data_IF_107571803751
#
_entry.id   IF_107571803751
#
_cell.length_a   1.000
_cell.length_b   1.000
_cell.length_c   1.000
_cell.angle_alpha   90.00
_cell.angle_beta   90.00
_cell.angle_gamma   90.00
#
_symmetry.space_group_name_H-M   'P 1'
#
loop_
_entity.id
_entity.type
_entity.pdbx_description
1 polymer ?
#
# COMPACT_ATOMS: atom_id res chain seq x y z
N UNK A 1 -19.13 3.42 15.80
CA UNK A 1 -19.23 1.83 15.58
C UNK A 1 -17.73 0.79 15.52
N UNK A 2 -17.85 0.09 15.98
CA UNK A 2 -16.65 -1.05 15.84
C UNK A 2 -16.92 -1.47 14.01
N UNK A 3 -15.52 -1.04 13.39
CA UNK A 3 -15.26 -1.91 12.39
C UNK A 3 -15.07 -3.46 12.19
N UNK A 4 -15.43 -4.03 11.36
CA UNK A 4 -15.45 -5.39 11.09
C UNK A 4 -13.93 -6.27 11.98
N UNK A 5 -13.08 -5.14 11.04
CA UNK A 5 -11.69 -5.52 11.24
C UNK A 5 -10.87 -5.00 12.86
N UNK A 6 -11.44 -4.36 13.13
CA UNK A 6 -10.74 -2.92 14.26
C UNK A 6 -9.87 -3.97 15.74
N UNK A 7 -9.93 -5.04 15.18
CA UNK A 7 -9.14 -5.86 16.79
C UNK A 7 -7.93 -6.28 16.11
N UNK A 8 -7.70 -6.07 14.72
CA UNK A 8 -6.93 -6.80 14.26
C UNK A 8 -5.38 -5.77 14.01
N UNK A 9 -4.28 -6.47 13.94
CA UNK A 9 -2.82 -5.61 13.26
C UNK A 9 -2.35 -6.55 12.78
N UNK A 10 -1.80 -6.04 11.50
CA UNK A 10 -1.37 -6.66 10.46
C UNK A 10 0.21 -6.50 10.05
N UNK A 11 0.99 -7.27 9.91
CA UNK A 11 2.36 -6.78 9.12
C UNK A 11 2.28 -7.29 7.47
N UNK A 12 2.26 -6.39 6.96
CA UNK A 12 1.83 -6.63 5.07
C UNK A 12 3.60 -6.49 4.61
N UNK A 13 3.99 -7.80 3.81
CA UNK A 13 5.00 -8.12 3.69
C UNK A 13 4.43 -7.97 2.17
N UNK A 14 3.48 -7.73 1.60
CA UNK A 14 2.68 -7.96 0.41
C UNK A 14 3.11 -6.88 -0.75
N UNK A 15 2.88 -6.88 -1.64
CA UNK A 15 3.03 -5.90 -2.92
C UNK A 15 2.31 -5.91 -4.22
N UNK A 16 2.66 -5.12 -5.14
CA UNK A 16 1.89 -5.31 -6.55
C UNK A 16 -0.04 -5.39 -6.32
N UNK A 17 -0.54 -5.45 -7.55
CA UNK A 17 -2.22 -5.47 -6.86
C UNK A 17 -2.54 -6.77 -6.11
N UNK A 18 -2.30 -7.71 -6.38
CA UNK A 18 -3.11 -8.72 -5.47
C UNK A 18 -2.67 -8.31 -4.47
N UNK A 19 -1.59 -8.55 -3.94
CA UNK A 19 -1.01 -8.78 -2.39
C UNK A 19 -1.27 -7.20 -1.56
N UNK A 20 -1.11 -5.97 -2.34
CA UNK A 20 -1.74 -5.03 -1.48
C UNK A 20 -3.07 -4.28 -1.66
N UNK A 21 -3.61 -4.92 -3.13
CA UNK A 21 -5.41 -5.04 -3.06
C UNK A 21 -5.88 -6.15 -2.04
N UNK A 22 -5.31 -6.90 -1.35
CA UNK A 22 -5.74 -8.10 -0.63
C UNK A 22 -6.05 -7.04 0.78
N UNK A 23 -4.88 -6.78 1.43
CA UNK A 23 -4.43 -5.88 2.91
C UNK A 23 -5.17 -4.37 2.41
N UNK A 24 -5.51 -3.95 1.13
CA UNK A 24 -6.18 -2.67 1.11
C UNK A 24 -7.63 -2.86 1.87
N UNK A 25 -8.30 -4.09 1.48
CA UNK A 25 -9.89 -3.73 2.07
C UNK A 25 -9.85 -4.39 3.62
N UNK A 26 -8.80 -5.28 4.00
CA UNK A 26 -8.49 -5.25 5.36
C UNK A 26 -8.48 -4.25 6.09
N UNK A 27 -7.78 -3.17 5.51
CA UNK A 27 -7.69 -1.54 6.39
C UNK A 27 -8.77 -1.04 6.27
N UNK A 28 -9.70 -1.22 5.26
CA UNK A 28 -11.15 -0.08 4.86
C UNK A 28 -11.94 -0.91 6.09
N UNK A 29 -11.84 -2.40 6.18
CA UNK A 29 -12.74 -2.94 6.96
C UNK A 29 -12.33 -2.57 9.09
N UNK A 30 -11.34 -1.83 8.75
CA UNK A 30 -10.87 -1.44 10.40
C UNK A 30 -9.38 -1.91 10.41
N UNK A 31 -9.12 -2.80 9.98
CA UNK A 31 -7.50 -3.36 10.51
C UNK A 31 -6.50 -2.45 10.63
N UNK A 32 -6.01 -2.77 11.60
CA UNK A 32 -4.30 -2.12 11.45
C UNK A 32 -3.13 -2.59 10.08
N UNK A 33 -2.67 -2.70 9.25
CA UNK A 33 -1.93 -2.81 8.27
C UNK A 33 -0.90 -2.08 8.61
N UNK A 34 -0.11 -2.40 8.31
CA UNK A 34 0.98 -2.10 9.06
C UNK A 34 2.46 -3.05 7.63
N UNK A 35 2.55 -2.02 6.46
CA UNK A 35 3.81 -2.45 5.30
C UNK A 35 4.95 -2.37 5.70
N UNK A 36 5.44 -3.39 5.68
CA UNK A 36 6.78 -3.60 5.42
C UNK A 36 7.82 -3.27 4.28
N UNK A 37 8.38 -2.65 4.76
CA UNK A 37 9.32 -2.17 3.01
C UNK A 37 11.17 -2.23 3.27
N UNK A 38 11.77 -2.27 2.09
CA UNK A 38 13.12 -2.56 2.10
C UNK A 38 13.58 -0.88 1.94
N UNK A 39 14.40 -0.77 3.21
CA UNK A 39 14.77 0.43 3.10
C UNK A 39 16.02 0.78 2.41
N UNK A 40 16.52 -0.71 1.86
CA UNK A 40 17.61 -0.47 1.23
C UNK A 40 17.78 0.26 -0.34
N UNK A 41 16.50 -0.25 -1.31
CA UNK A 41 16.18 -0.22 -2.36
C UNK A 41 14.84 0.72 -2.34
N UNK A 42 14.47 1.28 -1.03
CA UNK A 42 13.28 2.16 -1.11
C UNK A 42 12.29 1.65 -1.38
N UNK A 43 12.20 0.43 -1.17
CA UNK A 43 10.63 -0.29 -2.02
C UNK A 43 10.57 -0.93 -3.09
N UNK A 44 12.07 -0.64 -3.83
CA UNK A 44 11.38 -0.56 -5.24
C UNK A 44 11.01 -2.10 -5.69
N UNK A 45 11.07 -2.98 -5.04
CA UNK A 45 10.33 -4.47 -5.15
C UNK A 45 9.90 -4.43 -5.41
N UNK A 46 8.63 -3.66 -5.14
CA UNK A 46 6.87 -3.32 -5.76
C UNK A 46 7.13 -2.12 -6.75
N UNK A 47 7.03 -2.37 -7.84
CA UNK A 47 7.54 -1.93 -9.11
C UNK A 47 6.16 -1.10 -9.22
N UNK A 48 4.84 -0.77 -8.49
CA UNK A 48 3.74 -0.20 -8.69
C UNK A 48 4.51 1.69 -8.05
N UNK A 49 5.28 1.43 -7.11
CA UNK A 49 5.83 2.74 -7.08
C UNK A 49 6.14 3.72 -7.84
N UNK A 50 6.82 3.32 -9.01
CA UNK A 50 7.26 4.07 -10.00
C UNK A 50 6.48 4.23 -11.53
N UNK A 51 5.43 3.56 -11.34
CA UNK A 51 4.21 3.12 -12.55
C UNK A 51 3.62 4.35 -12.80
N UNK A 52 3.11 4.38 -13.69
CA UNK A 52 2.09 5.80 -14.20
C UNK A 52 0.57 5.37 -13.91
N UNK A 53 -0.25 5.90 -13.74
CA UNK A 53 -0.14 7.52 -14.15
C UNK A 53 0.02 8.26 -12.92
N UNK A 54 0.78 9.26 -13.09
CA UNK A 54 1.24 10.29 -12.07
C UNK A 54 0.63 11.67 -11.73
N UNK A 55 0.71 12.10 -10.59
CA UNK A 55 -0.16 13.67 -10.63
C UNK A 55 0.58 14.62 -11.01
N UNK A 56 0.36 15.26 -12.63
CA UNK A 56 1.21 16.34 -13.07
C UNK A 56 2.47 15.65 -13.58
N UNK A 57 3.68 16.63 -12.76
CA UNK A 57 4.88 16.22 -13.22
C UNK A 57 5.94 15.09 -12.42
N UNK A 58 5.36 15.69 -11.04
CA UNK A 58 6.03 14.66 -9.86
C UNK A 58 6.11 13.43 -10.38
N UNK A 59 7.16 12.57 -9.96
CA UNK A 59 8.10 11.48 -10.09
C UNK A 59 8.89 11.23 -8.73
N UNK A 60 9.07 9.51 -8.99
CA UNK A 60 9.75 9.14 -7.47
C UNK A 60 9.05 8.31 -7.38
N UNK A 61 9.20 7.19 -6.42
CA UNK A 61 8.84 6.02 -5.66
C UNK A 61 7.58 6.04 -4.99
N UNK A 62 7.39 7.61 -4.44
CA UNK A 62 6.07 8.33 -3.92
C UNK A 62 4.79 8.67 -4.45
N UNK A 63 5.04 8.44 -5.89
CA UNK A 63 4.30 9.20 -6.63
C UNK A 63 3.02 8.61 -7.73
N UNK A 64 3.88 6.89 -7.70
CA UNK A 64 3.24 6.01 -8.69
C UNK A 64 1.57 5.92 -8.19
N UNK A 65 0.61 6.50 -9.28
CA UNK A 65 -1.07 6.10 -9.05
C UNK A 65 -1.37 4.52 -8.71
N UNK A 66 -1.00 4.03 -9.26
CA UNK A 66 -1.15 2.39 -9.02
C UNK A 66 -1.08 2.21 -7.17
N UNK A 67 0.63 2.49 -6.54
CA UNK A 67 0.88 2.34 -5.78
C UNK A 67 -0.06 3.02 -4.42
N UNK A 68 -0.20 4.69 -4.61
CA UNK A 68 -1.18 5.36 -4.22
C UNK A 68 -2.29 4.75 -3.64
N UNK A 69 -3.12 4.15 -4.76
CA UNK A 69 -4.26 3.30 -4.85
C UNK A 69 -4.26 2.27 -3.80
N UNK A 70 -3.04 1.33 -3.67
CA UNK A 70 -3.60 0.03 -3.11
C UNK A 70 -2.80 -0.15 -1.75
N UNK A 71 -2.75 1.25 -1.47
CA UNK A 71 -1.87 1.78 0.13
C UNK A 71 -2.32 2.85 0.79
N UNK A 72 -3.20 3.18 -0.08
CA UNK A 72 -4.05 4.79 0.88
C UNK A 72 -4.52 4.66 2.02
N UNK A 73 -5.38 3.33 2.79
CA UNK A 73 -5.52 3.27 3.86
C UNK A 73 -4.99 2.73 4.71
N UNK A 74 -3.44 2.16 4.74
CA UNK A 74 -2.64 1.84 5.76
C UNK A 74 -2.17 2.90 6.23
#
# INVERSE_FOLDING_TARGET
MAQALSHLRICDFTGQLAGAGATRFLAAFGAQVIRIEDPVNQGRWDILRGMPPYVDERRGVEFGGPFIHHNGEK
#
